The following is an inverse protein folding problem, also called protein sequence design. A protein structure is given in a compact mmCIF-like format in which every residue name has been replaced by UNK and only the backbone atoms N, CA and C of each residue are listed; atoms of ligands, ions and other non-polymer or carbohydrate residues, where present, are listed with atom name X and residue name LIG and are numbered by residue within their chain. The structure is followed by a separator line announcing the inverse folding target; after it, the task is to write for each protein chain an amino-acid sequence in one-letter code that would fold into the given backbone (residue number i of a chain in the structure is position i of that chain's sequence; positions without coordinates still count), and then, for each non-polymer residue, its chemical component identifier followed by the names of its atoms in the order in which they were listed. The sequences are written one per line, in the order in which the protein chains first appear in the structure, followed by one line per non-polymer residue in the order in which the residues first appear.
data_IF_146486048905
#
_entry.id   IF_146486048905
#
_cell.length_a   1.000
_cell.length_b   1.000
_cell.length_c   1.000
_cell.angle_alpha   90.00
_cell.angle_beta   90.00
_cell.angle_gamma   90.00
#
_symmetry.space_group_name_H-M   'P 1'
#
loop_
_entity.id
_entity.type
_entity.pdbx_description
1 polymer ?
#
# COMPACT_ATOMS: atom_id res chain seq x y z
N UNK A 1 5.81 19.76 -0.92
CA UNK A 1 6.52 19.42 -1.30
C UNK A 1 6.82 18.45 -2.33
N UNK A 2 7.25 18.79 -3.78
CA UNK A 2 7.12 17.59 -3.89
C UNK A 2 9.07 17.60 -4.55
N UNK A 3 9.47 16.13 -3.99
CA UNK A 3 10.62 15.81 -3.68
C UNK A 3 10.89 15.23 -5.05
N UNK A 4 12.07 15.22 -5.90
CA UNK A 4 12.76 14.35 -6.46
C UNK A 4 12.89 12.94 -6.39
N UNK A 5 12.54 11.94 -7.17
CA UNK A 5 13.33 10.45 -7.42
C UNK A 5 13.83 10.65 -9.06
N UNK A 6 15.46 10.37 -8.44
CA UNK A 6 16.27 9.71 -9.66
C UNK A 6 16.13 8.09 -9.82
N UNK A 7 15.55 7.19 -10.81
CA UNK A 7 15.24 5.85 -10.82
C UNK A 7 16.07 5.67 -12.06
N UNK A 8 17.24 4.20 -12.04
CA UNK A 8 17.64 3.20 -13.15
C UNK A 8 16.48 2.89 -13.48
N UNK A 9 16.58 2.69 -14.53
CA UNK A 9 15.45 1.32 -15.26
C UNK A 9 16.24 0.41 -16.37
N UNK A 10 16.07 -0.65 -16.42
CA UNK A 10 16.72 -1.31 -17.62
C UNK A 10 15.39 -0.75 -18.90
N UNK A 11 16.72 -1.68 -19.70
CA UNK A 11 15.77 -0.79 -21.23
C UNK A 11 14.29 -1.59 -21.43
N UNK A 12 13.97 -2.50 -20.80
CA UNK A 12 12.66 -3.39 -20.80
C UNK A 12 11.61 -2.38 -20.21
N UNK A 13 12.16 -2.47 -18.92
CA UNK A 13 11.03 -0.96 -17.92
C UNK A 13 10.97 0.15 -18.63
N UNK A 14 11.99 0.81 -19.13
CA UNK A 14 11.68 1.44 -19.72
C UNK A 14 10.94 2.08 -20.99
N UNK A 15 11.41 0.65 -22.15
CA UNK A 15 10.10 1.14 -23.46
C UNK A 15 8.30 0.46 -22.59
N UNK A 16 8.56 0.04 -21.96
CA UNK A 16 7.39 -0.44 -21.39
C UNK A 16 6.45 1.04 -20.49
N UNK A 17 7.20 1.75 -20.44
CA UNK A 17 6.95 2.86 -19.61
C UNK A 17 6.34 3.74 -20.86
N UNK A 18 7.37 3.73 -22.17
CA UNK A 18 7.56 4.61 -23.14
C UNK A 18 6.05 4.45 -24.11
N UNK A 19 5.94 2.56 -24.38
CA UNK A 19 4.69 2.40 -24.65
C UNK A 19 3.06 2.98 -23.92
N UNK A 20 3.24 3.44 -22.78
CA UNK A 20 2.30 3.62 -21.65
C UNK A 20 1.99 5.02 -22.14
N UNK A 21 2.92 5.63 -22.32
CA UNK A 21 3.12 7.56 -22.00
C UNK A 21 3.02 7.82 -23.30
N UNK A 22 2.33 8.75 -23.90
CA UNK A 22 2.99 9.72 -25.05
C UNK A 22 1.20 10.38 -25.41
N UNK A 23 1.31 10.92 -26.88
CA UNK A 23 0.17 11.23 -27.77
C UNK A 23 -0.93 9.90 -27.64
N UNK A 24 -2.08 10.45 -27.30
CA UNK A 24 -3.37 9.11 -27.52
C UNK A 24 -2.90 8.04 -26.74
N UNK A 25 -2.57 8.26 -25.91
CA UNK A 25 -2.35 7.04 -23.97
C UNK A 25 -3.20 8.02 -23.50
N UNK A 26 -3.52 6.93 -21.83
CA UNK A 26 -3.83 8.06 -20.90
C UNK A 26 -3.33 8.23 -19.98
N UNK A 27 -1.55 8.84 -20.47
CA UNK A 27 -0.59 9.94 -19.57
C UNK A 27 0.36 10.14 -20.46
N UNK A 28 0.39 11.42 -20.03
CA UNK A 28 1.15 12.72 -21.01
C UNK A 28 2.46 12.45 -20.92
N UNK A 29 3.04 12.55 -19.92
CA UNK A 29 4.45 12.07 -19.37
C UNK A 29 4.49 10.60 -18.60
N UNK A 30 6.07 10.15 -18.84
CA UNK A 30 6.64 8.96 -18.16
C UNK A 30 6.22 9.40 -16.12
N UNK A 31 6.55 10.24 -16.17
CA UNK A 31 6.59 10.67 -14.87
C UNK A 31 4.62 9.97 -13.89
N UNK A 32 3.93 10.91 -14.63
CA UNK A 32 2.58 10.54 -14.64
C UNK A 32 2.14 9.49 -14.09
N UNK A 33 2.65 8.58 -15.38
CA UNK A 33 2.04 6.88 -15.23
C UNK A 33 3.10 6.23 -13.98
N UNK A 34 4.50 6.15 -13.97
CA UNK A 34 4.54 5.85 -12.94
C UNK A 34 4.44 6.21 -11.34
N UNK A 35 3.96 7.55 -11.47
CA UNK A 35 3.26 7.76 -9.86
C UNK A 35 2.11 7.48 -9.67
N UNK A 36 1.04 6.83 -10.69
CA UNK A 36 -0.01 6.26 -10.73
C UNK A 36 0.20 4.97 -10.37
N UNK A 37 0.73 4.27 -11.47
CA UNK A 37 0.98 2.75 -10.73
C UNK A 37 1.40 2.44 -9.63
N UNK A 38 2.32 3.47 -8.65
CA UNK A 38 2.68 3.57 -8.04
C UNK A 38 1.61 3.66 -6.46
N UNK A 39 0.20 4.82 -6.74
CA UNK A 39 -0.08 4.84 -6.12
C UNK A 39 -1.46 2.98 -6.01
N UNK A 40 -1.51 3.21 -6.95
CA UNK A 40 -2.21 1.71 -7.52
C UNK A 40 -1.58 0.66 -6.54
N UNK A 41 0.00 0.34 -6.55
CA UNK A 41 0.36 -0.77 -5.99
C UNK A 41 0.41 -0.38 -4.30
N UNK A 42 0.96 0.25 -4.04
CA UNK A 42 0.44 1.16 -2.56
C UNK A 42 -1.12 0.58 -2.13
N UNK A 43 -1.86 0.88 -2.87
CA UNK A 43 -3.37 0.80 -2.64
C UNK A 43 -3.26 -0.94 -2.55
N UNK A 44 -3.31 -1.55 -3.51
CA UNK A 44 -3.18 -2.86 -3.19
C UNK A 44 -2.45 -3.70 -1.76
N UNK A 45 -1.15 -2.63 -1.59
CA UNK A 45 -0.35 -3.17 -0.06
C UNK A 45 -1.10 -2.96 0.95
N UNK A 46 -2.06 -2.14 0.80
CA UNK A 46 -2.59 -1.40 1.83
C UNK A 46 -3.96 -2.09 1.95
N UNK A 47 -4.46 -2.86 1.13
CA UNK A 47 -5.86 -3.64 1.08
C UNK A 47 -5.16 -4.82 1.47
N UNK A 48 -4.20 -5.74 0.81
CA UNK A 48 -3.84 -6.69 1.31
C UNK A 48 -3.27 -6.91 2.99
N UNK A 49 -2.83 -5.80 3.55
CA UNK A 49 -2.00 -5.93 5.11
C UNK A 49 -3.83 -5.87 5.60
N UNK A 50 -4.50 -4.86 5.41
CA UNK A 50 -5.87 -4.76 6.16
C UNK A 50 -6.45 -6.19 5.98
N UNK A 51 -6.85 -6.72 4.94
CA UNK A 51 -7.58 -8.20 5.06
C UNK A 51 -6.89 -9.25 5.87
N UNK A 52 -5.28 -8.99 5.72
CA UNK A 52 -4.81 -10.29 6.51
C UNK A 52 -4.63 -10.02 8.14
N UNK A 53 -4.78 -8.17 8.39
CA UNK A 53 -5.25 -8.33 9.93
C UNK A 53 -6.66 -8.34 10.24
N UNK A 54 -7.52 -8.45 9.00
CA UNK A 54 -9.03 -9.12 9.60
C UNK A 54 -8.99 -10.47 10.09
N UNK A 55 -8.26 -11.32 9.26
CA UNK A 55 -8.39 -12.51 9.10
C UNK A 55 -7.55 -12.85 10.44
N UNK A 56 -6.29 -12.45 10.57
CA UNK A 56 -5.30 -12.51 12.22
C UNK A 56 -6.03 -12.40 13.58
N UNK A 57 -7.39 -11.56 13.13
CA UNK A 57 -8.07 -10.74 14.67
C UNK A 57 -9.97 -11.85 14.69
N UNK A 58 -10.25 -12.51 13.24
CA UNK A 58 -10.98 -13.57 13.76
C UNK A 58 -10.57 -15.25 14.00
N UNK A 59 -9.24 -15.26 13.94
CA UNK A 59 -8.32 -16.23 14.38
C UNK A 59 -7.68 -16.31 16.07
N UNK A 60 -7.67 -15.07 16.52
CA UNK A 60 -7.97 -14.57 17.68
C UNK A 60 -8.75 -14.78 18.47
N UNK A 61 -10.07 -14.42 18.09
CA UNK A 61 -11.18 -14.20 18.45
C UNK A 61 -11.23 -15.98 18.66
N UNK A 62 -11.43 -16.51 18.02
CA UNK A 62 -11.17 -18.15 17.51
C UNK A 62 -10.13 -18.68 19.13
N UNK A 63 -9.22 -18.28 18.72
CA UNK A 63 -8.16 -18.73 19.64
C UNK A 63 -8.53 -18.25 21.18
N UNK A 64 -10.05 -17.16 21.78
CA UNK A 64 -9.80 -16.77 23.05
C UNK A 64 -8.96 -15.85 23.34
N UNK A 65 -8.20 -15.32 21.94
CA UNK A 65 -6.93 -13.87 22.83
C UNK A 65 -6.93 -13.01 22.21
N UNK A 66 -8.63 -12.53 22.55
CA UNK A 66 -9.26 -11.15 22.89
C UNK A 66 -9.26 -10.49 24.38
N UNK A 67 -8.89 -9.33 24.30
CA UNK A 67 -9.43 -8.45 25.33
C UNK A 67 -10.70 -7.54 25.33
N UNK A 68 -11.52 -8.01 26.55
CA UNK A 68 -12.62 -6.90 26.53
C UNK A 68 -12.65 -5.27 25.93
N UNK A 69 -13.04 -4.62 25.15
CA UNK A 69 -12.55 -3.19 24.62
C UNK A 69 -13.26 -2.22 26.19
N UNK A 70 -12.33 -1.58 26.50
CA UNK A 70 -12.81 -0.55 28.30
C UNK A 70 -12.68 1.24 27.28
N UNK A 71 -12.79 1.08 26.58
CA UNK A 71 -13.61 2.51 25.61
C UNK A 71 -12.48 3.55 25.24
N UNK A 72 -11.19 2.71 25.50
CA UNK A 72 -10.00 3.74 25.23
C UNK A 72 -8.86 2.55 24.43
N UNK A 73 -8.68 2.82 22.73
CA UNK A 73 -7.99 1.54 22.19
C UNK A 73 -6.46 2.05 22.19
N UNK A 74 -6.12 3.17 22.46
CA UNK A 74 -4.56 3.58 22.52
C UNK A 74 -3.88 3.09 23.77
N UNK A 75 -4.64 3.13 24.88
CA UNK A 75 -4.44 2.40 26.29
C UNK A 75 -4.13 0.96 26.37
N UNK A 76 -5.20 0.05 25.30
CA UNK A 76 -5.23 -0.84 25.51
C UNK A 76 -4.25 -1.78 24.59
N UNK A 77 -3.69 -1.01 23.38
CA UNK A 77 -2.86 -1.41 22.56
C UNK A 77 -1.30 -1.49 23.33
N UNK A 78 -0.98 -0.48 24.03
CA UNK A 78 0.21 -0.14 24.91
C UNK A 78 0.22 -1.26 26.40
N UNK A 79 -1.04 -2.00 26.48
CA UNK A 79 -0.60 -3.55 27.64
C UNK A 79 -0.49 -4.31 26.66
N UNK A 80 -1.15 -4.43 25.16
CA UNK A 80 -0.72 -5.56 24.78
C UNK A 80 0.35 -5.90 24.27
N UNK A 81 1.31 -4.41 23.95
CA UNK A 81 2.80 -4.41 23.62
C UNK A 81 3.62 -4.82 24.66
N UNK A 82 3.28 -5.32 26.34
CA UNK A 82 4.40 -5.61 27.33
C UNK A 82 4.15 -7.04 27.12
#
# INVERSE_FOLDING_TARGET
MANSLNLSLTDELRAFIDANCGDGTLYATPSEFVRDVLRQRKAQIEAQRARDSIIEGYEDAIAGRTVKFQGDVRAMLKKAEQ
#
